data_IF_477810700106
#
_entry.id   IF_477810700106
#
_cell.length_a   1.000
_cell.length_b   1.000
_cell.length_c   1.000
_cell.angle_alpha   90.00
_cell.angle_beta   90.00
_cell.angle_gamma   90.00
#
_symmetry.space_group_name_H-M   'P 1'
#
loop_
_entity.id
_entity.type
_entity.pdbx_description
1 polymer ?
#
# COMPACT_ATOMS: atom_id res chain seq x y z
N UNK A 1 22.38 11.25 33.21
CA UNK A 1 21.17 10.74 33.16
C UNK A 1 21.70 9.64 32.26
N UNK A 2 21.94 8.55 32.54
CA UNK A 2 22.03 7.67 30.98
C UNK A 2 20.90 7.33 30.11
N UNK A 3 20.70 7.63 28.89
CA UNK A 3 20.26 7.32 28.07
C UNK A 3 19.39 5.93 28.66
N UNK A 4 17.98 5.69 28.35
CA UNK A 4 17.54 4.27 28.76
C UNK A 4 18.15 3.65 27.51
N UNK A 5 18.64 2.45 27.98
CA UNK A 5 18.93 1.40 26.70
C UNK A 5 17.85 0.76 26.00
N UNK A 6 17.97 1.20 24.41
CA UNK A 6 17.47 1.08 23.20
C UNK A 6 16.27 -0.06 23.65
N UNK A 7 15.63 -0.89 24.57
CA UNK A 7 15.18 -1.96 24.44
C UNK A 7 13.90 -1.88 23.49
N UNK A 8 14.13 -3.05 22.48
CA UNK A 8 13.08 -3.72 22.05
C UNK A 8 11.69 -3.45 22.57
N UNK A 9 10.40 -2.83 21.68
CA UNK A 9 8.89 -2.79 22.43
C UNK A 9 8.36 -4.00 21.61
N UNK A 10 7.43 -4.56 22.48
CA UNK A 10 6.68 -5.66 22.33
C UNK A 10 5.45 -4.38 21.63
N UNK A 11 4.71 -5.58 20.53
CA UNK A 11 3.56 -4.74 19.85
C UNK A 11 2.11 -4.53 20.83
N UNK A 12 2.07 -4.97 22.22
CA UNK A 12 1.32 -4.11 23.04
C UNK A 12 1.37 -3.27 23.88
N UNK A 13 3.16 -3.26 23.82
CA UNK A 13 3.51 -1.78 24.35
C UNK A 13 3.35 -0.95 23.51
N UNK A 14 4.17 -0.72 21.77
CA UNK A 14 4.04 -0.26 21.03
C UNK A 14 2.24 0.45 20.95
N UNK A 15 0.75 -0.35 21.00
CA UNK A 15 0.07 -0.08 20.83
C UNK A 15 -0.35 0.72 22.00
N UNK A 16 -0.01 0.36 23.01
CA UNK A 16 -0.51 1.19 24.44
C UNK A 16 0.03 2.75 24.49
N UNK A 17 1.01 2.93 24.02
CA UNK A 17 1.96 4.04 23.67
C UNK A 17 1.47 4.96 22.46
N UNK A 18 0.89 4.16 21.39
CA UNK A 18 0.44 4.98 20.09
C UNK A 18 -0.59 5.45 19.98
N UNK A 19 -1.41 4.87 21.28
CA UNK A 19 -3.02 5.47 21.48
C UNK A 19 -2.94 6.86 22.11
N UNK A 20 -1.71 7.28 22.39
CA UNK A 20 -1.30 9.05 23.07
C UNK A 20 -0.66 9.24 21.70
N UNK A 21 -0.15 8.77 21.14
CA UNK A 21 0.92 9.99 20.17
C UNK A 21 -0.46 10.84 18.87
N UNK A 22 0.26 12.26 18.58
CA UNK A 22 -0.71 12.59 18.24
C UNK A 22 -0.57 12.35 15.87
N UNK A 23 0.33 11.52 16.03
CA UNK A 23 0.76 10.98 14.80
C UNK A 23 1.06 9.87 14.99
N UNK A 24 0.98 8.99 13.24
CA UNK A 24 1.56 7.54 13.15
C UNK A 24 2.54 7.18 13.39
N UNK A 25 2.64 5.67 13.68
CA UNK A 25 3.92 5.40 13.74
C UNK A 25 3.87 3.84 13.01
N UNK A 26 4.88 3.16 12.57
CA UNK A 26 5.37 1.64 12.43
C UNK A 26 6.33 1.19 13.74
N UNK A 27 6.06 -0.13 13.63
CA UNK A 27 6.95 -0.50 14.73
C UNK A 27 8.19 -1.30 13.64
N UNK A 28 9.10 -0.98 13.61
CA UNK A 28 10.37 -1.70 12.85
C UNK A 28 11.39 -2.23 13.66
N UNK A 29 11.91 -3.32 13.53
CA UNK A 29 12.75 -3.86 14.53
C UNK A 29 12.59 -4.11 15.76
N UNK A 30 11.63 -3.69 16.58
CA UNK A 30 10.85 -3.75 17.84
C UNK A 30 11.10 -2.17 18.15
N UNK A 31 11.54 -0.98 17.24
CA UNK A 31 11.34 0.57 17.49
C UNK A 31 10.53 1.45 16.68
N UNK A 32 9.56 2.10 17.55
CA UNK A 32 8.70 2.72 16.76
C UNK A 32 9.50 4.18 15.92
N UNK A 33 9.08 3.69 14.90
CA UNK A 33 9.57 4.36 13.61
C UNK A 33 8.38 5.43 13.10
N UNK A 34 8.38 6.70 12.60
CA UNK A 34 7.60 7.80 12.69
C UNK A 34 7.25 7.66 11.25
N UNK A 35 5.87 7.43 10.61
CA UNK A 35 5.62 7.39 9.46
C UNK A 35 5.89 9.26 9.14
N UNK A 36 6.18 9.37 8.21
CA UNK A 36 6.64 10.51 7.24
C UNK A 36 5.25 11.52 6.91
N UNK A 37 4.83 12.48 7.40
CA UNK A 37 3.68 13.29 7.14
C UNK A 37 3.83 13.57 5.34
N UNK A 38 2.90 14.56 5.10
CA UNK A 38 2.94 14.88 3.28
C UNK A 38 2.91 14.04 2.14
N UNK A 39 1.91 12.92 2.18
CA UNK A 39 1.08 13.06 1.23
C UNK A 39 0.96 13.92 -0.11
N UNK A 40 0.77 13.87 -1.13
CA UNK A 40 0.37 14.49 -2.39
C UNK A 40 -0.95 14.45 -2.09
N UNK A 41 -1.52 16.20 -2.79
CA UNK A 41 -3.23 15.65 -2.99
C UNK A 41 -3.65 14.29 -4.09
N UNK A 42 -2.72 14.13 -4.88
CA UNK A 42 -2.68 12.88 -5.66
C UNK A 42 -2.29 11.94 -5.37
N UNK A 43 -1.81 11.94 -4.34
CA UNK A 43 -1.33 10.39 -3.01
C UNK A 43 -2.59 9.87 -2.83
N UNK A 44 -3.79 10.97 -1.62
CA UNK A 44 -4.86 11.09 -1.32
C UNK A 44 -5.44 10.72 -2.54
N UNK A 45 -5.72 11.44 -3.20
CA UNK A 45 -6.95 11.15 -4.40
C UNK A 45 -6.78 9.95 -5.00
N UNK A 46 -6.06 9.68 -4.93
CA UNK A 46 -5.50 7.56 -5.30
C UNK A 46 -6.07 6.70 -4.33
N UNK A 47 -5.51 7.15 -3.15
CA UNK A 47 -6.07 6.30 -1.69
C UNK A 47 -7.72 6.30 -1.95
N UNK A 48 -8.51 7.52 -1.69
CA UNK A 48 -9.64 7.77 -1.97
C UNK A 48 -10.37 6.85 -2.89
N UNK A 49 -10.26 7.22 -4.13
CA UNK A 49 -10.74 6.16 -5.01
C UNK A 49 -10.68 4.99 -5.15
N UNK A 50 -9.10 4.26 -4.33
CA UNK A 50 -8.94 3.05 -4.15
C UNK A 50 -10.23 2.62 -3.52
N UNK A 51 -10.33 2.96 -1.80
CA UNK A 51 -11.21 2.83 -0.97
C UNK A 51 -12.46 2.57 -1.42
N UNK A 52 -13.10 3.95 -2.28
CA UNK A 52 -14.47 3.83 -2.45
C UNK A 52 -14.94 2.54 -3.56
N UNK A 53 -13.92 2.25 -4.68
CA UNK A 53 -13.93 1.07 -5.51
C UNK A 53 -14.11 -0.21 -4.47
N UNK A 54 -13.25 -0.29 -3.56
CA UNK A 54 -13.33 -1.75 -3.17
C UNK A 54 -14.24 -1.85 -1.99
N UNK A 55 -14.76 -0.52 -1.39
CA UNK A 55 -15.98 -0.39 -0.28
C UNK A 55 -17.46 -0.60 -1.23
N UNK A 56 -17.55 -0.41 -2.31
CA UNK A 56 -18.49 -0.63 -2.90
C UNK A 56 -18.84 -2.42 -3.63
N UNK A 57 -17.41 -2.78 -3.91
CA UNK A 57 -17.30 -3.86 -4.11
C UNK A 57 -17.26 -5.20 -3.58
N UNK A 58 -17.03 -4.76 -2.26
CA UNK A 58 -17.02 -5.66 -0.58
C UNK A 58 -18.52 -5.36 -0.22
N UNK A 59 -19.07 -4.81 -0.26
CA UNK A 59 -20.57 -4.57 0.35
C UNK A 59 -21.32 -5.32 0.77
N UNK A 60 -21.64 -5.95 1.49
CA UNK A 60 -22.12 -7.58 2.16
C UNK A 60 -21.35 -8.61 2.00
N UNK A 61 -20.12 -8.64 1.87
CA UNK A 61 -19.19 -9.58 1.85
C UNK A 61 -18.60 -9.51 3.32
N UNK A 62 -17.85 -10.77 3.24
CA UNK A 62 -17.15 -11.01 4.31
C UNK A 62 -15.72 -9.97 4.65
N UNK A 63 -15.28 -9.47 3.22
CA UNK A 63 -14.25 -8.85 3.44
C UNK A 63 -14.62 -7.18 3.92
N UNK A 64 -13.37 -6.26 4.24
CA UNK A 64 -13.81 -5.15 3.96
C UNK A 64 -12.62 -4.36 3.50
N UNK A 65 -12.41 -3.35 2.80
CA UNK A 65 -11.03 -2.62 2.82
C UNK A 65 -10.77 -1.86 4.16
N UNK A 66 -9.79 -1.18 4.32
CA UNK A 66 -8.75 -0.30 5.16
C UNK A 66 -8.10 0.65 5.08
N UNK A 67 -7.75 1.60 5.81
CA UNK A 67 -6.92 2.65 5.32
C UNK A 67 -5.79 2.76 6.58
N UNK A 68 -4.61 3.87 5.71
CA UNK A 68 -3.74 3.93 6.72
C UNK A 68 -3.89 4.04 8.36
N UNK A 69 -4.71 4.21 8.45
CA UNK A 69 -4.97 3.70 10.11
C UNK A 69 -5.08 2.38 10.57
N UNK A 70 -5.02 1.19 10.01
CA UNK A 70 -5.18 -0.05 9.70
C UNK A 70 -3.59 -0.16 10.19
N UNK A 71 -3.18 -1.20 10.61
CA UNK A 71 -1.62 -1.98 10.56
C UNK A 71 -2.17 -3.12 10.43
N UNK A 72 -1.20 -3.92 9.70
CA UNK A 72 -0.76 -5.19 9.97
C UNK A 72 0.47 -5.49 10.71
N UNK A 73 0.60 -6.88 10.95
CA UNK A 73 1.85 -7.85 12.06
C UNK A 73 2.34 -8.41 10.40
N UNK A 74 3.66 -8.06 10.52
CA UNK A 74 3.99 -8.69 8.84
C UNK A 74 5.04 -9.68 9.36
N UNK A 75 5.67 -9.83 10.83
CA UNK A 75 6.52 -10.46 11.56
C UNK A 75 6.19 -10.54 12.42
N UNK A 76 6.38 -11.33 13.34
CA UNK A 76 6.20 -11.10 15.22
C UNK A 76 7.31 -9.92 15.68
N UNK A 77 6.91 -9.03 16.21
CA UNK A 77 6.84 -7.95 16.51
C UNK A 77 7.01 -7.15 15.34
N UNK A 78 6.86 -6.21 14.32
CA UNK A 78 7.23 -5.84 13.56
C UNK A 78 5.56 -5.15 12.38
N UNK A 79 4.89 -4.22 12.85
CA UNK A 79 3.96 -3.46 12.51
C UNK A 79 4.22 -2.54 11.26
N UNK A 80 3.22 -3.00 10.29
CA UNK A 80 3.43 -1.71 9.14
C UNK A 80 2.24 -1.55 8.67
N UNK A 81 1.64 -0.44 8.36
CA UNK A 81 0.87 0.62 8.15
C UNK A 81 0.57 0.81 6.52
N UNK A 82 -0.18 -0.24 5.81
CA UNK A 82 0.10 0.10 4.34
C UNK A 82 -1.10 1.27 4.09
N UNK A 83 -0.93 2.03 2.81
CA UNK A 83 -2.33 2.93 2.66
C UNK A 83 -3.28 2.62 2.07
N UNK A 84 -3.57 1.61 2.07
CA UNK A 84 -4.81 0.72 1.81
C UNK A 84 -4.80 -0.73 1.86
N UNK A 85 -5.69 -1.15 2.19
CA UNK A 85 -5.69 -2.89 2.58
C UNK A 85 -7.46 -3.32 2.53
N UNK A 86 -7.25 -4.64 2.42
CA UNK A 86 -8.71 -5.33 2.53
C UNK A 86 -8.55 -6.42 3.37
N UNK A 87 -9.07 -6.50 4.11
CA UNK A 87 -9.18 -7.56 5.89
C UNK A 87 -10.45 -8.41 5.73
N UNK A 88 -10.46 -9.73 5.35
CA UNK A 88 -11.40 -10.84 5.61
C UNK A 88 -11.39 -11.42 6.74
N UNK A 89 -10.89 -10.88 7.96
CA UNK A 89 -11.26 -11.64 8.97
C UNK A 89 -12.06 -11.39 10.08
N UNK A 90 -12.53 -11.98 10.87
CA UNK A 90 -13.34 -11.51 11.78
C UNK A 90 -13.64 -10.43 12.45
N UNK A 91 -14.56 -9.70 12.33
CA UNK A 91 -14.41 -7.60 12.79
C UNK A 91 -13.84 -8.11 14.26
N UNK A 92 -12.91 -7.16 14.31
CA UNK A 92 -12.75 -6.68 16.29
C UNK A 92 -13.11 -5.34 16.00
N UNK A 93 -13.95 -4.24 16.71
CA UNK A 93 -14.36 -2.95 16.43
C UNK A 93 -13.16 -2.46 17.21
N UNK A 94 -12.10 -2.99 18.58
CA UNK A 94 -11.37 -2.47 19.65
C UNK A 94 -9.94 -2.70 18.68
N UNK A 95 -9.87 -3.96 17.69
CA UNK A 95 -8.49 -3.93 17.34
C UNK A 95 -7.84 -2.72 16.50
N UNK A 96 -6.54 -2.77 16.71
CA UNK A 96 -5.74 -1.56 15.98
C UNK A 96 -4.93 -2.45 14.56
N UNK A 97 -5.38 -3.69 14.42
CA UNK A 97 -4.91 -4.36 13.11
C UNK A 97 -5.50 -5.08 12.52
N UNK A 98 -5.64 -5.39 11.33
CA UNK A 98 -6.15 -6.05 10.43
C UNK A 98 -6.18 -8.23 10.96
N UNK A 99 -6.96 -8.66 11.18
CA UNK A 99 -7.02 -9.87 11.25
C UNK A 99 -6.88 -11.13 10.32
N UNK A 100 -7.25 -10.59 9.05
CA UNK A 100 -6.61 -11.82 8.24
C UNK A 100 -6.53 -10.82 7.10
N UNK A 101 -5.63 -9.87 6.90
CA UNK A 101 -5.53 -8.95 5.58
C UNK A 101 -4.87 -9.76 4.43
N UNK A 102 -5.77 -9.68 3.13
CA UNK A 102 -6.17 -10.27 1.69
C UNK A 102 -5.20 -9.07 0.42
N UNK A 103 -5.19 -8.00 1.07
CA UNK A 103 -4.57 -7.55 -0.20
C UNK A 103 -3.92 -5.97 1.05
N UNK A 104 -2.59 -5.32 0.37
CA UNK A 104 -2.21 -4.50 0.74
C UNK A 104 -2.01 -3.26 -0.48
N UNK A 105 -1.89 -1.97 -0.50
CA UNK A 105 -1.70 -1.42 -1.75
C UNK A 105 -0.53 -0.30 -0.61
N UNK A 106 0.31 0.25 -1.32
CA UNK A 106 0.90 1.21 -1.50
C UNK A 106 1.09 2.58 -2.77
N UNK A 107 0.67 3.43 -2.80
CA UNK A 107 1.08 4.87 -3.07
C UNK A 107 2.17 4.89 -3.08
N UNK A 108 3.17 4.82 -4.44
CA UNK A 108 4.33 5.78 -4.15
C UNK A 108 4.56 7.16 -3.98
N UNK A 109 5.54 7.62 -3.51
CA UNK A 109 5.84 8.95 -2.99
C UNK A 109 7.13 8.98 -3.24
N UNK A 110 7.92 9.76 -3.44
CA UNK A 110 8.83 10.98 -3.70
C UNK A 110 10.25 10.51 -3.13
N UNK A 111 9.64 9.90 -1.52
CA UNK A 111 10.05 10.10 -0.84
C UNK A 111 10.29 8.13 0.06
N UNK A 112 9.68 7.59 -0.71
CA UNK A 112 9.58 6.57 -0.43
C UNK A 112 10.29 5.22 -1.43
N UNK A 113 10.88 5.39 -2.79
CA UNK A 113 10.34 5.10 -4.12
C UNK A 113 11.52 3.91 -4.23
N UNK A 114 12.28 4.02 -3.46
CA UNK A 114 13.72 2.99 -3.56
C UNK A 114 13.58 1.64 -2.63
N UNK A 115 14.22 1.94 -1.57
CA UNK A 115 14.77 0.95 -0.17
C UNK A 115 13.71 0.41 0.80
N UNK A 116 12.94 1.81 0.99
CA UNK A 116 11.38 1.51 1.51
C UNK A 116 10.67 0.68 1.70
N UNK A 117 10.49 1.12 0.10
CA UNK A 117 8.98 0.40 -0.70
C UNK A 117 9.71 -1.36 -0.83
N UNK A 118 10.95 -1.40 -0.91
CA UNK A 118 11.38 -2.76 -1.48
C UNK A 118 11.32 -3.81 -0.16
N UNK A 119 11.71 -3.26 1.02
CA UNK A 119 11.73 -3.88 2.11
C UNK A 119 10.58 -4.22 2.66
N UNK A 120 9.51 -3.39 2.45
CA UNK A 120 7.77 -3.19 2.94
C UNK A 120 7.12 -4.51 1.93
N UNK A 121 7.39 -4.81 0.39
CA UNK A 121 7.29 -5.69 -0.08
C UNK A 121 7.40 -7.34 0.09
N UNK A 122 8.96 -7.36 1.12
CA UNK A 122 9.40 -8.35 0.94
C UNK A 122 8.86 -8.96 2.31
N UNK A 123 8.44 -7.78 3.46
CA UNK A 123 7.96 -8.24 4.67
C UNK A 123 6.48 -9.01 4.13
N UNK A 124 5.48 -7.80 3.14
CA UNK A 124 4.37 -8.18 2.82
C UNK A 124 4.14 -9.32 2.32
N UNK A 125 5.23 -9.99 1.33
CA UNK A 125 4.95 -11.67 0.83
C UNK A 125 5.05 -12.54 1.92
N UNK A 126 5.70 -12.40 2.99
CA UNK A 126 5.63 -13.20 4.52
C UNK A 126 4.53 -13.42 4.90
N UNK A 127 3.94 -12.70 4.73
CA UNK A 127 2.49 -12.65 5.52
C UNK A 127 1.70 -13.56 4.81
N UNK A 128 1.05 -14.65 5.51
CA UNK A 128 0.42 -15.70 4.58
C UNK A 128 -0.78 -15.40 3.95
N UNK A 129 -1.56 -14.89 4.77
CA UNK A 129 -2.63 -13.97 4.59
C UNK A 129 -3.27 -13.35 3.13
N UNK A 130 -2.18 -12.99 2.56
CA UNK A 130 -1.94 -12.21 1.69
C UNK A 130 -1.92 -12.60 0.13
N UNK A 131 -3.37 -12.47 -0.78
CA UNK A 131 -2.96 -13.33 -1.74
C UNK A 131 -2.45 -11.64 -2.50
N UNK A 132 -2.87 -10.54 -2.49
CA UNK A 132 -2.19 -9.13 -3.40
C UNK A 132 -1.20 -8.39 -3.15
N UNK A 133 -0.73 -7.96 -3.19
CA UNK A 133 0.23 -6.63 -3.14
C UNK A 133 0.26 -5.77 -4.62
N UNK A 134 -0.41 -4.73 -3.99
CA UNK A 134 -0.37 -3.70 -5.40
C UNK A 134 0.86 -2.57 -5.07
N UNK A 135 1.51 -2.12 -5.94
CA UNK A 135 2.58 -0.51 -6.00
C UNK A 135 1.77 0.38 -6.83
N UNK A 136 1.40 1.28 -6.35
CA UNK A 136 0.83 2.27 -7.22
C UNK A 136 1.18 3.67 -7.63
N UNK A 137 1.49 3.73 -8.82
CA UNK A 137 2.00 5.09 -9.76
C UNK A 137 1.31 6.09 -9.79
N UNK A 138 2.14 7.42 -8.72
CA UNK A 138 0.94 8.75 -9.29
C UNK A 138 1.13 9.29 -10.17
N UNK A 139 2.02 8.98 -10.63
CA UNK A 139 2.34 10.02 -12.25
C UNK A 139 2.43 9.30 -13.31
N UNK A 140 1.63 7.96 -13.41
CA UNK A 140 1.27 7.89 -14.56
C UNK A 140 0.09 6.50 -14.27
N UNK A 141 -0.99 5.94 -15.13
CA UNK A 141 -1.70 5.22 -14.98
C UNK A 141 -1.10 3.50 -15.00
N UNK A 142 -0.22 2.98 -13.85
CA UNK A 142 0.58 1.96 -13.97
C UNK A 142 0.73 2.06 -12.43
N UNK A 143 -0.02 0.26 -12.55
CA UNK A 143 0.13 -0.45 -10.68
C UNK A 143 1.14 -1.29 -11.32
N UNK A 144 1.51 -1.71 -10.12
CA UNK A 144 2.22 -3.29 -9.95
C UNK A 144 1.76 -4.32 -8.91
N UNK A 145 1.30 -5.13 -9.74
CA UNK A 145 0.42 -6.47 -8.99
C UNK A 145 0.98 -7.48 -8.92
N UNK A 146 1.42 -7.78 -7.44
CA UNK A 146 2.19 -9.12 -7.43
C UNK A 146 0.75 -9.94 -6.59
N UNK A 147 0.73 -11.01 -7.25
CA UNK A 147 -0.83 -12.26 -6.70
C UNK A 147 0.21 -13.72 -6.37
N UNK A 148 -0.43 -13.98 -5.19
CA UNK A 148 -0.06 -15.21 -4.80
C UNK A 148 -0.53 -16.47 -5.84
N UNK A 149 0.08 -17.48 -6.59
CA UNK A 149 -0.36 -18.42 -7.31
C UNK A 149 -0.70 -19.17 -5.74
N UNK A 150 -1.47 -20.36 -6.75
CA UNK A 150 -2.18 -21.32 -5.99
C UNK A 150 -0.76 -22.65 -5.65
N UNK A 151 0.03 -22.37 -6.05
CA UNK A 151 1.87 -23.01 -5.01
C UNK A 151 2.56 -21.68 -4.15
N UNK A 152 1.30 -21.15 -3.90
CA UNK A 152 2.39 -20.22 -3.29
C UNK A 152 2.94 -19.06 -3.84
N UNK A 153 3.84 -19.09 -4.72
CA UNK A 153 4.64 -18.71 -5.00
C UNK A 153 4.30 -17.06 -5.19
N UNK A 154 5.35 -16.33 -5.28
CA UNK A 154 4.37 -14.45 -6.23
C UNK A 154 4.66 -14.15 -7.36
N UNK A 155 3.71 -13.72 -8.55
CA UNK A 155 3.83 -13.61 -9.34
C UNK A 155 3.86 -11.65 -9.99
N UNK A 156 4.67 -11.57 -10.48
CA UNK A 156 4.70 -10.03 -10.54
C UNK A 156 3.83 -9.42 -11.94
N UNK A 157 2.95 -8.60 -12.03
CA UNK A 157 2.12 -8.26 -13.11
C UNK A 157 2.47 -6.57 -13.32
N UNK A 158 2.70 -5.64 -14.46
CA UNK A 158 2.38 -4.59 -14.24
C UNK A 158 0.74 -4.35 -15.53
N UNK A 159 0.29 -3.43 -14.62
CA UNK A 159 -0.80 -3.19 -15.59
C UNK A 159 -0.39 -1.36 -15.66
N UNK A 160 -0.93 -1.37 -17.01
CA UNK A 160 -0.49 -0.15 -17.23
C UNK A 160 -1.77 0.48 -18.39
N UNK A 161 -2.30 1.70 -18.29
CA UNK A 161 -2.91 2.38 -18.90
C UNK A 161 -4.71 2.40 -18.69
N UNK A 162 -5.39 4.07 -19.02
CA UNK A 162 -6.40 3.80 -18.07
C UNK A 162 -7.52 2.86 -18.50
N UNK A 163 -7.60 2.57 -19.48
CA UNK A 163 -8.17 0.99 -20.06
C UNK A 163 -8.42 0.29 -19.45
N UNK A 164 -6.95 -0.76 -18.49
CA UNK A 164 -6.85 -1.18 -18.13
C UNK A 164 -7.66 -1.68 -16.79
N UNK A 165 -7.58 -3.43 -16.36
CA UNK A 165 -8.36 -3.41 -14.96
C UNK A 165 -6.71 -4.44 -14.38
N UNK A 166 -7.08 -4.02 -13.28
CA UNK A 166 -6.55 -4.72 -12.03
C UNK A 166 -7.66 -6.34 -11.50
N UNK A 167 -7.41 -7.21 -12.16
CA UNK A 167 -8.52 -8.39 -11.55
C UNK A 167 -8.01 -8.93 -10.32
N UNK A 168 -8.67 -8.95 -8.98
CA UNK A 168 -8.29 -10.06 -7.84
C UNK A 168 -9.03 -11.19 -7.61
N UNK A 169 -9.74 -11.93 -8.56
CA UNK A 169 -10.39 -13.11 -8.36
C UNK A 169 -10.47 -13.63 -7.34
N UNK A 170 -9.27 -14.22 -5.97
CA UNK A 170 -9.67 -14.64 -5.53
C UNK A 170 -10.56 -13.56 -4.17
N UNK A 171 -10.30 -12.65 -4.44
CA UNK A 171 -11.08 -11.48 -3.88
C UNK A 171 -12.67 -11.18 -4.14
N UNK A 172 -13.03 -11.51 -5.70
CA UNK A 172 -14.11 -10.69 -6.28
C UNK A 172 -13.96 -9.69 -6.72
N UNK A 173 -13.10 -8.87 -6.54
CA UNK A 173 -12.55 -7.31 -7.15
C UNK A 173 -11.95 -7.23 -8.19
N UNK A 174 -12.30 -6.30 -9.33
CA UNK A 174 -11.40 -5.96 -10.23
C UNK A 174 -11.61 -4.35 -10.06
N UNK A 175 -10.64 -4.06 -9.75
CA UNK A 175 -9.90 -2.06 -10.20
C UNK A 175 -9.35 -1.74 -11.08
N UNK A 176 -11.13 -1.35 -12.56
CA UNK A 176 -10.77 -0.35 -12.96
C UNK A 176 -9.85 0.69 -12.83
N UNK A 177 -8.48 1.07 -13.58
CA UNK A 177 -7.41 1.70 -13.46
C UNK A 177 -8.17 3.45 -14.14
N UNK A 178 -8.75 3.79 -14.29
CA UNK A 178 -9.96 4.97 -14.50
C UNK A 178 -10.25 4.89 -13.29
N UNK A 179 -11.45 4.07 -12.67
CA UNK A 179 -11.57 4.50 -11.41
C UNK A 179 -10.95 4.84 -10.49
N UNK A 180 -9.37 4.12 -10.37
CA UNK A 180 -8.51 4.32 -9.51
C UNK A 180 -7.49 6.04 -9.60
N UNK A 181 -8.01 6.28 -11.07
CA UNK A 181 -7.10 7.33 -11.03
C UNK A 181 -8.32 8.65 -11.45
N UNK A 182 -9.31 8.42 -11.06
CA UNK A 182 -10.29 9.25 -11.54
C UNK A 182 -9.97 10.72 -10.80
N UNK A 183 -10.03 11.94 -11.50
CA UNK A 183 -9.63 13.17 -11.28
C UNK A 183 -8.08 13.48 -10.99
N UNK A 184 -7.51 12.14 -11.39
CA UNK A 184 -5.38 12.44 -11.52
C UNK A 184 -5.21 13.15 -13.07
N UNK A 185 -4.38 14.19 -12.70
CA UNK A 185 -4.05 14.95 -13.79
C UNK A 185 -2.12 13.96 -13.70
N UNK A 186 -1.88 13.68 -14.62
CA UNK A 186 -0.53 13.01 -14.94
C UNK A 186 0.14 14.24 -15.54
N UNK A 187 1.54 14.33 -15.29
CA UNK A 187 2.62 15.19 -16.07
C UNK A 187 2.84 14.48 -17.06
N UNK A 188 2.93 15.75 -18.39
CA UNK A 188 3.49 15.02 -19.39
C UNK A 188 4.80 14.63 -20.07
N UNK A 189 4.35 13.48 -20.24
CA UNK A 189 5.91 12.26 -20.84
C UNK A 189 6.62 13.65 -21.42
N UNK A 190 8.17 13.99 -20.67
CA UNK A 190 9.15 14.36 -21.91
C UNK A 190 9.22 14.26 -23.29
N UNK A 191 8.89 15.06 -24.18
CA UNK A 191 8.99 14.61 -25.41
C UNK A 191 10.21 14.36 -25.84
N UNK A 192 10.73 13.37 -26.72
CA UNK A 192 12.64 13.25 -26.89
C UNK A 192 12.24 14.37 -28.02
N UNK A 193 13.09 15.22 -28.20
CA UNK A 193 13.20 16.54 -29.29
C UNK A 193 14.31 15.33 -30.36
N UNK A 194 13.50 14.94 -31.36
CA UNK A 194 14.41 14.53 -32.51
C UNK A 194 15.44 15.67 -33.01
N UNK A 195 16.80 15.17 -33.14
CA UNK A 195 17.52 15.70 -33.81
C UNK A 195 16.97 16.13 -35.81
N UNK A 196 16.47 17.01 -35.72
CA UNK A 196 16.22 17.43 -36.97
C UNK A 196 17.79 17.29 -37.74
N UNK A 197 17.67 16.45 -38.50
CA UNK A 197 18.28 16.31 -39.38
C UNK A 197 18.81 17.60 -40.44
N UNK A 198 20.05 18.14 -39.96
CA UNK A 198 20.40 18.90 -40.74
C UNK A 198 20.57 18.49 -42.06
N UNK A 199 19.58 19.52 -42.98
CA UNK A 199 20.07 19.10 -44.70
C UNK A 199 20.55 20.65 -44.55
N UNK A 200 22.28 20.26 -44.88
CA UNK A 200 23.22 21.25 -45.72
C UNK A 200 22.93 21.43 -47.19
N UNK A 201 22.80 22.38 -47.01
CA UNK A 201 22.84 23.39 -48.43
C UNK A 201 24.13 23.26 -48.92
#
# INVERSE_FOLDING_TARGET
MSEPAERRWTVDEFFAWQKSQPIRYELVGGFPVRLMAGATNVHDDIVVNLIAELREQLRGGGCRPFTGDGSIETRPGQIRRPDAGIDCGRRNPNAMMASEPRMVAEVLSPSTRDFDTFEKLEEYKGVASLDYLLVIEPNAPEVVVWSRGADQAWERRLVAGLDQEVAMDQLGVTLPLSSLYDGVEFPSRPRLVGREDGQGG
#
